data_IF_388223445461
#
_entry.id   IF_388223445461
#
_cell.length_a   1.000
_cell.length_b   1.000
_cell.length_c   1.000
_cell.angle_alpha   90.00
_cell.angle_beta   90.00
_cell.angle_gamma   90.00
#
_symmetry.space_group_name_H-M   'P 1'
#
loop_
_entity.id
_entity.type
_entity.pdbx_description
1 polymer ?
#
# COMPACT_ATOMS: atom_id res chain seq x y z
N UNK A 1 -22.89 4.25 -14.02
CA UNK A 1 -21.39 3.67 -15.07
C UNK A 1 -19.80 4.15 -14.18
N UNK A 2 -20.27 5.18 -13.37
CA UNK A 2 -19.17 5.53 -13.09
C UNK A 2 -18.79 4.94 -11.59
N UNK A 3 -19.69 4.38 -10.85
CA UNK A 3 -19.74 3.60 -9.56
C UNK A 3 -19.37 2.27 -9.86
N UNK A 4 -19.78 1.34 -10.71
CA UNK A 4 -19.21 -0.23 -11.07
C UNK A 4 -17.84 0.23 -11.57
N UNK A 5 -16.96 1.19 -12.44
CA UNK A 5 -15.50 1.41 -12.90
C UNK A 5 -14.95 1.26 -11.26
N UNK A 6 -15.61 2.61 -10.33
CA UNK A 6 -14.49 2.33 -9.01
C UNK A 6 -14.64 0.73 -8.40
N UNK A 7 -15.91 0.42 -8.39
CA UNK A 7 -15.95 -1.18 -7.65
C UNK A 7 -15.44 -1.68 -7.86
N UNK A 8 -14.89 -1.97 -9.59
CA UNK A 8 -14.50 -3.02 -10.43
C UNK A 8 -12.82 -2.71 -10.44
N UNK A 9 -12.49 -1.53 -10.36
CA UNK A 9 -11.24 -1.18 -9.71
C UNK A 9 -10.76 -1.12 -8.16
N UNK A 10 -11.19 -1.13 -7.56
CA UNK A 10 -11.13 -1.40 -5.82
C UNK A 10 -10.92 -2.94 -5.76
N UNK A 11 -12.25 -3.40 -6.49
CA UNK A 11 -11.97 -4.84 -6.45
C UNK A 11 -11.15 -5.53 -7.13
N UNK A 12 -10.18 -5.30 -8.02
CA UNK A 12 -9.18 -5.27 -8.79
C UNK A 12 -7.59 -5.04 -8.26
N UNK A 13 -7.73 -4.35 -7.47
CA UNK A 13 -6.46 -3.00 -6.38
C UNK A 13 -6.31 -4.32 -5.11
N UNK A 14 -7.85 -4.53 -4.20
CA UNK A 14 -7.36 -5.48 -3.38
C UNK A 14 -7.32 -6.99 -3.70
N UNK A 15 -8.15 -7.74 -4.64
CA UNK A 15 -7.56 -8.94 -5.25
C UNK A 15 -5.96 -9.03 -5.13
N UNK A 16 -5.64 -8.05 -6.34
CA UNK A 16 -3.62 -8.24 -6.49
C UNK A 16 -3.03 -8.28 -4.74
N UNK A 17 -3.73 -7.21 -4.35
CA UNK A 17 -2.73 -7.31 -2.72
C UNK A 17 -3.54 -7.98 -2.22
N UNK A 18 -4.43 -8.90 -1.72
CA UNK A 18 -4.63 -9.78 -1.64
C UNK A 18 -3.80 -11.16 -1.80
N UNK A 19 -3.20 -11.39 -2.77
CA UNK A 19 -2.34 -12.61 -3.40
C UNK A 19 -0.93 -11.96 -3.39
N UNK A 20 -0.57 -11.07 -3.12
CA UNK A 20 1.00 -10.54 -2.19
C UNK A 20 0.77 -10.49 -1.47
N UNK A 21 0.03 -10.60 -0.64
CA UNK A 21 0.01 -10.48 0.84
C UNK A 21 -0.67 -11.67 1.40
N UNK A 22 -0.99 -12.46 0.61
CA UNK A 22 -0.87 -13.96 0.95
C UNK A 22 0.29 -14.79 0.72
N UNK A 23 0.96 -14.38 -0.47
CA UNK A 23 2.61 -14.93 -0.27
C UNK A 23 3.36 -14.65 0.08
N UNK A 24 3.44 -13.08 0.83
CA UNK A 24 4.20 -12.49 1.79
C UNK A 24 4.14 -13.56 3.11
N UNK A 25 3.26 -13.90 3.57
CA UNK A 25 2.66 -14.39 4.67
C UNK A 25 3.25 -15.92 4.56
N UNK A 26 3.42 -16.15 3.76
CA UNK A 26 3.63 -17.70 3.31
C UNK A 26 5.21 -17.31 3.44
N UNK A 27 5.60 -16.93 2.62
CA UNK A 27 7.30 -16.64 3.19
C UNK A 27 7.90 -16.17 4.59
N UNK A 28 6.74 -15.13 5.37
CA UNK A 28 7.38 -14.27 6.60
C UNK A 28 6.99 -15.83 7.36
N UNK A 29 6.13 -16.84 7.50
CA UNK A 29 6.00 -17.91 8.02
C UNK A 29 7.27 -19.22 7.68
N UNK A 30 8.32 -18.89 7.26
CA UNK A 30 9.29 -19.58 6.96
C UNK A 30 9.30 -20.50 5.50
N UNK A 31 7.83 -20.43 4.50
CA UNK A 31 7.42 -21.65 3.66
C UNK A 31 8.49 -20.81 2.17
N UNK A 32 8.03 -21.21 0.84
CA UNK A 32 8.91 -20.78 0.19
C UNK A 32 7.45 -20.52 -1.18
N UNK A 33 6.85 -19.29 -0.90
CA UNK A 33 5.54 -18.81 -1.80
C UNK A 33 5.87 -19.17 -3.49
N UNK A 34 4.95 -19.67 -4.19
CA UNK A 34 5.01 -19.49 -5.62
C UNK A 34 3.98 -18.35 -5.95
N UNK A 35 3.59 -18.04 -7.21
CA UNK A 35 2.44 -17.32 -8.06
C UNK A 35 1.57 -17.97 -7.50
N UNK A 36 1.17 -18.71 -8.03
CA UNK A 36 0.31 -19.87 -8.21
C UNK A 36 -0.37 -20.05 -6.04
N UNK A 37 0.24 -19.89 -5.38
CA UNK A 37 -0.20 -19.64 -3.92
C UNK A 37 -0.55 -18.56 -3.71
N UNK A 38 -0.51 -17.38 -4.37
CA UNK A 38 -0.72 -15.93 -4.03
C UNK A 38 -2.36 -16.13 -4.85
N UNK A 39 -2.20 -16.16 -5.79
CA UNK A 39 -3.44 -16.68 -6.81
C UNK A 39 -4.44 -17.00 -5.84
N UNK A 40 -4.24 -18.25 -5.25
CA UNK A 40 -4.97 -19.21 -4.91
C UNK A 40 -5.58 -18.97 -3.69
N UNK A 41 -4.82 -18.25 -3.12
CA UNK A 41 -5.36 -17.15 -2.06
C UNK A 41 -6.26 -16.39 -1.77
N UNK A 42 -6.09 -15.67 -3.25
CA UNK A 42 -7.12 -14.57 -3.38
C UNK A 42 -7.80 -15.19 -4.31
N UNK A 43 -8.16 -16.01 -4.96
CA UNK A 43 -9.71 -17.11 -5.49
C UNK A 43 -10.20 -17.54 -4.26
N UNK A 44 -9.38 -17.98 -3.18
CA UNK A 44 -10.15 -18.73 -2.01
C UNK A 44 -10.99 -18.08 -1.46
N UNK A 45 -10.97 -16.43 -1.28
CA UNK A 45 -11.09 -14.93 -0.70
C UNK A 45 -12.21 -14.27 -0.99
N UNK A 46 -12.08 -14.60 -2.75
CA UNK A 46 -12.83 -13.73 -3.90
C UNK A 46 -14.17 -12.87 -3.34
N UNK A 47 -14.85 -13.71 -2.44
CA UNK A 47 -15.99 -13.22 -2.35
C UNK A 47 -15.99 -12.01 -0.73
N UNK A 48 -15.02 -12.05 -0.02
CA UNK A 48 -14.73 -11.32 1.12
C UNK A 48 -14.34 -10.03 0.90
N UNK A 49 -13.70 -10.29 -0.36
CA UNK A 49 -12.66 -9.48 -1.33
C UNK A 49 -13.49 -8.17 -2.36
N UNK A 50 -14.39 -8.86 -2.90
CA UNK A 50 -15.74 -8.29 -3.22
C UNK A 50 -16.32 -7.28 -2.84
N UNK A 51 -17.13 -7.87 -1.29
CA UNK A 51 -17.96 -7.28 0.09
C UNK A 51 -16.58 -6.36 0.59
N UNK A 52 -15.20 -6.50 0.25
CA UNK A 52 -14.63 -5.48 1.15
C UNK A 52 -14.54 -4.35 0.06
N UNK A 53 -14.43 -4.58 -1.18
CA UNK A 53 -14.22 -3.77 -2.50
C UNK A 53 -15.42 -2.70 -2.38
N UNK A 54 -17.02 -3.32 -2.10
CA UNK A 54 -17.94 -2.48 -2.31
C UNK A 54 -17.98 -1.41 -1.11
N UNK A 55 -17.83 -1.85 0.63
CA UNK A 55 -17.38 -0.90 1.68
C UNK A 55 -16.43 0.04 1.12
N UNK A 56 -15.20 -0.52 0.77
CA UNK A 56 -13.99 0.72 0.29
C UNK A 56 -14.18 1.63 -0.85
N UNK A 57 -15.09 1.23 -1.36
CA UNK A 57 -15.27 2.10 -2.78
C UNK A 57 -16.80 2.89 -2.41
N UNK A 58 -17.63 2.56 -1.29
CA UNK A 58 -18.46 3.41 -1.01
C UNK A 58 -18.15 4.55 0.10
N UNK A 59 -17.14 4.03 1.13
CA UNK A 59 -16.64 5.31 1.32
C UNK A 59 -15.77 6.45 1.30
N UNK A 60 -14.84 5.20 0.07
CA UNK A 60 -14.09 6.48 -0.94
C UNK A 60 -15.05 7.16 -1.12
N UNK A 61 -15.88 7.22 -2.30
CA UNK A 61 -16.94 7.84 -2.64
C UNK A 61 -17.64 8.82 -1.95
N UNK A 62 -17.88 8.57 -0.75
CA UNK A 62 -19.02 9.36 0.11
C UNK A 62 -18.01 10.41 0.83
N UNK A 63 -16.40 9.97 0.97
CA UNK A 63 -15.32 11.01 1.57
C UNK A 63 -14.86 11.84 0.54
N UNK A 64 -14.63 11.62 -0.93
CA UNK A 64 -14.63 12.21 -2.06
C UNK A 64 -15.72 13.22 -2.35
N UNK A 65 -17.01 13.18 -2.50
CA UNK A 65 -18.25 13.83 -2.31
C UNK A 65 -18.13 15.04 -1.17
N UNK A 66 -18.28 14.85 -0.43
CA UNK A 66 -17.82 15.86 0.89
C UNK A 66 -16.89 16.41 0.71
N UNK A 67 -15.37 15.83 0.45
CA UNK A 67 -14.70 17.24 0.52
C UNK A 67 -14.12 17.99 -0.94
N UNK A 68 -15.20 17.29 -2.03
CA UNK A 68 -15.22 18.26 -2.97
C UNK A 68 -16.40 19.53 -2.83
N UNK A 69 -17.33 19.40 -1.45
CA UNK A 69 -18.34 20.40 -1.47
C UNK A 69 -17.83 20.92 -0.31
N UNK A 70 -16.73 20.65 0.28
CA UNK A 70 -16.48 21.27 1.46
C UNK A 70 -15.61 22.89 1.24
N UNK A 71 -15.94 23.60 2.00
CA UNK A 71 -14.76 24.53 2.15
C UNK A 71 -13.53 24.37 2.47
N UNK A 72 -12.17 24.98 2.61
CA UNK A 72 -10.78 24.49 3.10
C UNK A 72 -10.85 23.98 4.04
N UNK A 73 -11.58 24.04 5.10
CA UNK A 73 -11.58 23.55 6.48
C UNK A 73 -11.99 22.07 6.64
N UNK A 74 -13.06 22.15 5.54
CA UNK A 74 -14.08 21.20 5.23
C UNK A 74 -13.40 19.86 5.20
N UNK A 75 -11.95 20.70 3.82
CA UNK A 75 -11.01 19.38 3.58
C UNK A 75 -10.08 19.03 4.26
N UNK A 76 -9.80 19.62 4.81
CA UNK A 76 -8.71 19.00 6.65
C UNK A 76 -9.43 17.99 6.95
N UNK A 77 -10.73 18.50 7.55
CA UNK A 77 -11.45 17.31 8.63
C UNK A 77 -11.66 15.90 7.33
N UNK A 78 -12.23 16.18 6.25
CA UNK A 78 -12.40 14.91 5.35
C UNK A 78 -11.15 14.16 5.28
N UNK A 79 -9.61 14.98 4.74
CA UNK A 79 -8.84 14.34 5.01
C UNK A 79 -7.95 13.50 6.18
N UNK A 80 -8.69 14.12 7.09
CA UNK A 80 -8.11 13.41 8.49
C UNK A 80 -8.94 12.07 8.93
N UNK A 81 -10.16 12.19 8.69
CA UNK A 81 -10.91 10.68 8.81
C UNK A 81 -10.60 10.10 7.23
N UNK A 82 -10.10 10.29 6.12
CA UNK A 82 -9.66 9.68 5.30
C UNK A 82 -8.23 8.61 5.92
N UNK A 83 -7.51 9.47 6.63
CA UNK A 83 -6.33 9.06 7.22
C UNK A 83 -6.41 8.32 8.00
N UNK A 84 -7.71 8.23 8.81
CA UNK A 84 -7.78 6.98 9.61
C UNK A 84 -8.68 6.43 9.08
N UNK A 85 -9.65 6.25 7.98
CA UNK A 85 -10.11 5.36 7.46
C UNK A 85 -8.67 4.43 7.19
N UNK A 86 -7.30 4.65 6.39
CA UNK A 86 -6.60 4.43 5.64
C UNK A 86 -6.10 3.45 6.77
N UNK A 87 -5.75 3.95 8.07
CA UNK A 87 -5.19 3.02 8.95
C UNK A 87 -5.65 2.23 9.48
N UNK A 88 -7.17 2.74 9.78
CA UNK A 88 -8.04 1.74 10.16
C UNK A 88 -8.17 0.10 9.39
N UNK A 89 -8.19 0.49 7.95
CA UNK A 89 -8.32 -0.42 7.17
C UNK A 89 -6.98 -1.45 6.69
N UNK A 90 -5.56 -0.71 7.30
CA UNK A 90 -4.55 -1.29 6.49
C UNK A 90 -4.48 -2.79 6.57
N UNK A 91 -4.79 -3.32 7.63
CA UNK A 91 -5.05 -4.49 8.26
C UNK A 91 -5.90 -5.62 7.61
N UNK A 92 -6.89 -4.92 6.91
CA UNK A 92 -7.82 -5.55 6.77
C UNK A 92 -7.63 -6.67 5.78
N UNK A 93 -6.89 -6.46 4.35
CA UNK A 93 -6.37 -7.63 3.80
C UNK A 93 -5.79 -8.79 4.19
N UNK A 94 -4.57 -8.68 4.95
CA UNK A 94 -3.85 -9.75 5.69
C UNK A 94 -5.45 -10.57 6.72
N UNK A 95 -6.23 -9.76 7.47
CA UNK A 95 -7.57 -10.23 8.33
C UNK A 95 -7.97 -11.17 7.15
N UNK A 96 -8.47 -10.59 5.89
CA UNK A 96 -9.60 -11.45 5.40
C UNK A 96 -8.91 -12.65 4.18
N UNK A 97 -7.79 -12.41 4.24
CA UNK A 97 -7.20 -13.31 3.97
C UNK A 97 -6.63 -14.73 4.36
N UNK A 98 -6.36 -14.46 6.02
CA UNK A 98 -5.40 -15.20 7.04
C UNK A 98 -6.78 -15.83 7.99
N UNK A 99 -7.48 -14.73 8.36
CA UNK A 99 -8.94 -15.27 9.43
C UNK A 99 -10.04 -15.75 8.62
N UNK A 100 -10.15 -15.56 7.04
CA UNK A 100 -11.20 -15.93 6.06
C UNK A 100 -12.51 -14.97 6.79
N UNK A 101 -12.70 -14.43 6.94
CA UNK A 101 -13.75 -13.39 7.91
C UNK A 101 -14.40 -12.69 6.74
N UNK A 102 -15.67 -12.41 7.25
CA UNK A 102 -16.51 -11.80 6.56
C UNK A 102 -15.63 -10.02 6.46
N UNK A 103 -16.26 -9.38 4.93
CA UNK A 103 -15.37 -7.74 4.93
C UNK A 103 -15.94 -6.75 5.89
N UNK A 104 -16.87 -7.24 6.35
CA UNK A 104 -17.18 -6.58 7.80
C UNK A 104 -16.69 -6.27 9.22
N UNK A 105 -16.15 -8.00 9.55
CA UNK A 105 -15.96 -8.55 10.80
C UNK A 105 -13.93 -7.99 10.07
N UNK A 106 -13.46 -8.18 9.02
CA UNK A 106 -12.64 -7.78 8.70
C UNK A 106 -11.87 -6.65 9.23
N UNK A 107 -12.42 -5.60 8.81
CA UNK A 107 -12.80 -4.09 9.23
C UNK A 107 -12.27 -3.84 10.55
N UNK A 108 -13.52 -4.44 11.33
CA UNK A 108 -13.65 -4.43 13.04
C UNK A 108 -12.57 -5.11 13.51
N UNK A 109 -11.56 -5.79 12.86
CA UNK A 109 -10.76 -6.80 13.56
C UNK A 109 -9.28 -6.21 13.14
N UNK A 110 -9.16 -5.46 11.97
CA UNK A 110 -8.09 -4.49 11.51
C UNK A 110 -7.98 -3.34 12.46
N UNK A 111 -9.26 -3.18 12.49
CA UNK A 111 -9.40 -1.70 13.70
C UNK A 111 -9.02 -2.29 15.32
N UNK A 112 -9.06 -3.01 15.28
CA UNK A 112 -8.58 -3.67 17.06
C UNK A 112 -6.93 -3.85 17.04
N UNK A 113 -6.49 -4.31 15.64
CA UNK A 113 -5.23 -5.12 16.21
C UNK A 113 -4.34 -3.63 15.87
N UNK A 114 -5.07 -2.24 15.07
CA UNK A 114 -3.90 -0.96 14.41
C UNK A 114 -4.18 -0.47 15.83
N UNK A 115 -5.12 -0.62 17.16
CA UNK A 115 -4.53 -0.34 18.64
C UNK A 115 -3.43 -0.86 19.24
N UNK A 116 -2.92 -1.82 18.53
CA UNK A 116 -1.65 -2.15 19.30
C UNK A 116 -0.58 -1.82 18.90
N UNK A 117 -0.78 -1.61 17.34
CA UNK A 117 0.29 -1.53 16.52
C UNK A 117 0.46 -0.11 15.70
N UNK A 118 -0.21 1.05 15.62
CA UNK A 118 -0.80 2.24 15.49
C UNK A 118 0.67 2.71 15.69
N UNK A 119 1.69 2.97 16.04
CA UNK A 119 2.72 3.71 16.16
C UNK A 119 3.41 3.33 14.84
N UNK A 120 4.28 1.70 14.99
CA UNK A 120 4.37 1.37 13.91
C UNK A 120 3.85 1.31 12.80
N UNK A 121 2.52 0.94 12.57
CA UNK A 121 2.50 1.35 11.42
C UNK A 121 1.91 2.69 10.19
N UNK A 122 2.13 3.78 11.06
CA UNK A 122 2.59 5.12 10.71
C UNK A 122 4.06 5.23 10.68
N UNK A 123 4.97 4.85 11.37
CA UNK A 123 6.23 5.20 11.46
C UNK A 123 6.85 4.35 10.41
N UNK A 124 6.29 3.29 9.91
CA UNK A 124 6.47 2.62 8.65
C UNK A 124 6.11 2.69 7.19
N UNK A 125 4.94 3.00 7.59
CA UNK A 125 4.35 3.82 6.12
C UNK A 125 4.93 5.26 5.77
N UNK A 126 4.90 5.79 6.79
CA UNK A 126 5.51 6.96 6.30
C UNK A 126 7.14 6.67 5.92
N UNK A 127 8.04 6.05 6.45
CA UNK A 127 8.89 5.98 6.12
C UNK A 127 8.99 5.47 4.57
N UNK A 128 8.27 4.38 4.54
CA UNK A 128 8.00 3.99 3.42
C UNK A 128 7.63 4.83 1.80
N UNK A 129 6.71 5.67 2.84
CA UNK A 129 6.03 6.67 1.30
C UNK A 129 7.04 8.43 1.82
N UNK A 130 8.01 8.66 2.81
CA UNK A 130 8.63 9.80 2.65
C UNK A 130 10.30 9.00 1.89
N UNK A 131 10.56 7.68 1.39
CA UNK A 131 11.62 7.30 0.91
C UNK A 131 11.57 7.45 -0.14
N UNK A 132 10.46 6.65 -0.81
CA UNK A 132 9.53 6.71 -2.12
C UNK A 132 9.65 7.99 -3.13
N UNK A 133 9.07 8.67 -1.63
CA UNK A 133 8.31 9.93 -2.40
C UNK A 133 9.53 11.18 -2.68
N UNK A 134 10.76 10.79 -1.92
CA UNK A 134 11.82 11.97 -2.02
C UNK A 134 12.17 10.90 -2.96
N UNK A 135 12.66 9.94 -3.79
CA UNK A 135 13.31 9.01 -4.37
C UNK A 135 12.38 9.39 -5.62
N UNK A 136 11.03 9.23 -5.71
CA UNK A 136 10.26 9.98 -6.97
C UNK A 136 10.48 11.53 -7.37
N UNK A 137 10.55 12.59 -6.36
CA UNK A 137 10.89 13.34 -7.21
C UNK A 137 12.44 13.60 -7.36
N UNK A 138 13.21 13.14 -6.85
CA UNK A 138 14.88 13.01 -7.42
C UNK A 138 14.80 12.72 -8.46
N UNK A 139 13.87 11.51 -9.45
CA UNK A 139 14.21 10.90 -10.59
C UNK A 139 13.42 11.84 -11.53
N UNK A 140 12.53 12.46 -10.87
CA UNK A 140 11.35 13.38 -11.78
C UNK A 140 12.85 14.92 -12.05
N UNK A 141 13.22 15.07 -11.31
CA UNK A 141 14.41 16.34 -11.75
C UNK A 141 15.95 15.92 -12.51
N UNK A 142 16.00 14.19 -11.82
CA UNK A 142 16.87 13.78 -12.82
C UNK A 142 16.77 13.56 -13.98
N UNK A 143 15.45 13.05 -14.46
CA UNK A 143 15.06 12.56 -16.16
C UNK A 143 14.32 13.88 -16.82
N UNK A 144 13.74 14.97 -16.25
CA UNK A 144 13.31 15.82 -16.82
C UNK A 144 14.22 16.55 -17.36
N UNK A 145 15.12 17.86 -16.50
CA UNK A 145 16.76 18.78 -16.38
C UNK A 145 17.25 17.98 -18.23
N UNK A 146 17.54 17.22 -17.99
CA UNK A 146 18.63 16.34 -19.09
C UNK A 146 17.35 16.19 -20.55
N UNK A 147 16.38 15.64 -19.93
CA UNK A 147 15.51 15.83 -21.53
C UNK A 147 15.29 17.08 -22.19
N UNK A 148 15.07 18.29 -21.60
CA UNK A 148 14.91 19.34 -22.08
C UNK A 148 16.42 19.82 -22.62
N UNK A 149 17.09 19.72 -22.09
CA UNK A 149 18.90 20.21 -22.62
C UNK A 149 19.44 19.15 -24.04
N UNK A 150 19.41 18.00 -23.78
CA UNK A 150 19.13 17.41 -24.67
C UNK A 150 18.50 17.09 -26.14
N UNK A 151 17.20 17.57 -25.36
CA UNK A 151 16.23 17.89 -26.56
C UNK A 151 16.73 19.60 -27.90
N UNK A 152 16.86 20.52 -26.42
CA UNK A 152 17.38 21.77 -27.36
C UNK A 152 18.78 21.63 -28.11
N UNK A 153 19.81 21.24 -27.86
CA UNK A 153 21.26 20.74 -28.24
C UNK A 153 20.68 19.93 -29.69
N UNK A 154 20.30 18.98 -29.80
CA UNK A 154 20.19 17.94 -30.46
C UNK A 154 19.23 18.66 -31.75
N UNK A 155 18.49 19.22 -31.38
CA UNK A 155 17.30 19.62 -32.32
C UNK A 155 16.08 18.86 -32.88
N UNK A 156 15.83 17.84 -32.05
CA UNK A 156 15.57 16.59 -31.91
C UNK A 156 14.24 16.11 -30.82
N UNK A 157 13.05 16.86 -31.17
CA UNK A 157 11.66 16.48 -30.89
C UNK A 157 11.21 14.75 -30.00
N UNK A 158 11.61 13.87 -30.88
CA UNK A 158 11.70 12.56 -30.57
C UNK A 158 12.24 12.28 -28.90
N UNK A 159 13.51 13.21 -28.49
CA UNK A 159 13.93 12.82 -27.59
C UNK A 159 13.14 13.72 -26.60
N UNK A 160 12.08 13.93 -25.93
CA UNK A 160 10.76 14.20 -25.09
C UNK A 160 10.13 13.20 -25.33
N UNK A 161 9.76 12.55 -26.23
CA UNK A 161 8.97 11.44 -26.12
C UNK A 161 9.61 10.57 -25.89
N UNK A 162 11.01 9.73 -26.15
CA UNK A 162 11.46 8.94 -25.76
C UNK A 162 12.18 8.65 -23.71
N UNK A 163 12.47 9.69 -23.41
CA UNK A 163 12.01 10.52 -22.25
C UNK A 163 11.21 10.60 -21.36
N UNK A 164 10.65 10.98 -21.95
CA UNK A 164 9.00 10.72 -21.43
C UNK A 164 8.67 9.45 -21.13
N UNK A 165 8.43 8.78 -22.12
CA UNK A 165 8.21 7.01 -22.17
C UNK A 165 9.21 6.18 -20.61
N UNK A 166 10.58 6.75 -20.66
CA UNK A 166 11.63 6.34 -19.82
C UNK A 166 10.87 6.86 -18.18
N UNK A 167 10.61 8.23 -18.45
CA UNK A 167 9.96 8.56 -16.95
C UNK A 167 8.88 7.83 -16.69
N UNK A 168 8.24 7.78 -17.28
CA UNK A 168 6.66 6.83 -16.88
C UNK A 168 6.90 5.66 -16.65
N UNK A 169 8.25 4.82 -17.33
CA UNK A 169 8.34 3.67 -16.99
C UNK A 169 8.97 3.48 -15.47
N UNK A 170 9.91 3.90 -15.24
CA UNK A 170 10.69 4.59 -14.09
C UNK A 170 9.64 4.54 -12.83
N UNK A 171 8.71 5.77 -13.08
CA UNK A 171 7.69 5.92 -12.06
C UNK A 171 7.00 4.67 -12.19
N UNK A 172 6.77 4.00 -12.64
CA UNK A 172 5.89 2.70 -13.00
C UNK A 172 6.48 1.90 -11.80
N UNK A 173 7.94 1.68 -11.95
CA UNK A 173 8.73 0.71 -11.41
C UNK A 173 8.56 1.27 -9.98
N UNK A 174 9.15 2.42 -9.41
CA UNK A 174 8.81 2.74 -8.71
C UNK A 174 7.57 2.73 -7.46
N UNK A 175 6.74 2.88 -8.47
CA UNK A 175 5.72 2.55 -7.66
C UNK A 175 5.25 1.34 -7.50
N UNK A 176 5.28 0.23 -7.82
CA UNK A 176 5.33 -1.18 -7.58
C UNK A 176 6.02 -1.65 -6.50
N UNK A 177 7.75 -1.73 -6.95
CA UNK A 177 8.45 -1.92 -5.37
C UNK A 177 7.87 -0.78 -4.23
N UNK A 178 7.45 0.18 -4.10
CA UNK A 178 7.04 0.72 -3.37
C UNK A 178 5.37 -0.12 -2.19
N UNK A 179 4.71 -0.26 -3.28
CA UNK A 179 3.36 -0.94 -3.08
C UNK A 179 3.75 -2.20 -2.66
N UNK A 180 4.86 -2.96 -3.08
CA UNK A 180 5.23 -4.48 -2.69
C UNK A 180 5.64 -4.43 -0.88
N UNK A 181 6.27 -3.73 -1.27
CA UNK A 181 7.01 -3.42 0.51
C UNK A 181 5.82 -2.97 1.34
N UNK A 182 4.73 -2.09 1.06
CA UNK A 182 3.87 -1.74 2.19
C UNK A 182 3.11 -2.83 2.20
N UNK A 183 2.47 -3.95 0.95
CA UNK A 183 1.66 -5.20 1.45
C UNK A 183 2.63 -6.09 2.15
N UNK A 184 4.05 -6.21 2.15
CA UNK A 184 4.71 -7.25 3.08
C UNK A 184 4.80 -7.01 4.23
N UNK A 185 5.19 -5.12 4.49
CA UNK A 185 4.85 -4.67 5.31
C UNK A 185 3.54 -4.86 6.35
N UNK A 186 2.92 -4.60 5.72
CA UNK A 186 1.26 -5.27 6.69
C UNK A 186 1.40 -6.37 6.68
N UNK A 187 1.94 -7.26 6.03
CA UNK A 187 1.63 -8.92 6.36
C UNK A 187 2.93 -9.00 7.70
N UNK A 188 3.50 -8.00 8.07
CA UNK A 188 4.96 -8.47 8.63
C UNK A 188 3.99 -8.00 9.93
N UNK A 189 3.27 -6.56 9.84
CA UNK A 189 2.79 -5.43 11.14
C UNK A 189 1.34 -6.74 10.76
N UNK A 190 1.16 -7.34 10.62
CA UNK A 190 -0.44 -8.08 11.18
C UNK A 190 0.43 -9.34 11.33
N UNK A 191 1.03 -9.70 11.44
CA UNK A 191 1.28 -11.26 12.03
C UNK A 191 2.25 -10.95 13.69
N UNK A 192 2.78 -9.47 13.48
CA UNK A 192 3.50 -9.67 15.22
C UNK A 192 1.60 -8.95 15.94
N UNK A 193 0.87 -8.27 15.01
CA UNK A 193 -0.39 -7.97 16.05
C UNK A 193 -1.08 -9.05 16.09
N UNK A 194 -1.55 -10.18 15.41
CA UNK A 194 -2.35 -11.18 15.74
C UNK A 194 -1.87 -12.62 16.38
N UNK A 195 -0.89 -12.39 15.87
CA UNK A 195 0.37 -13.95 16.24
C UNK A 195 0.92 -13.85 17.38
N UNK A 196 1.27 -12.60 17.72
CA UNK A 196 2.45 -12.33 19.05
C UNK A 196 3.75 -12.56 18.51
N UNK A 197 4.29 -13.27 17.43
CA UNK A 197 5.34 -13.77 16.87
C UNK A 197 6.63 -12.60 16.07
N UNK A 198 7.56 -11.68 16.89
CA UNK A 198 8.50 -11.16 16.30
C UNK A 198 9.32 -12.52 15.05
N UNK A 199 8.66 -13.02 13.94
CA UNK A 199 9.39 -13.38 12.90
C UNK A 199 10.67 -13.02 12.46
N UNK A 200 11.52 -13.53 13.11
CA UNK A 200 13.22 -13.62 12.90
C UNK A 200 14.10 -12.46 12.51
N UNK A 201 13.13 -11.46 12.41
CA UNK A 201 13.71 -10.18 11.33
C UNK A 201 14.10 -8.99 12.64
N UNK A 202 13.51 -8.71 13.01
CA UNK A 202 12.95 -7.91 14.38
C UNK A 202 13.94 -8.54 15.66
N UNK A 203 14.80 -9.39 15.56
CA UNK A 203 15.45 -9.35 16.78
C UNK A 203 15.73 -8.61 17.63
N UNK A 204 15.27 -8.61 18.79
CA UNK A 204 15.66 -7.38 19.86
C UNK A 204 17.28 -7.43 19.98
N UNK A 205 18.00 -8.08 20.05
CA UNK A 205 19.48 -8.20 20.03
C UNK A 205 19.89 -6.56 18.57
N UNK A 206 19.25 -6.52 17.38
CA UNK A 206 19.84 -5.51 16.88
C UNK A 206 19.48 -4.30 17.31
N UNK A 207 18.53 -3.96 17.67
CA UNK A 207 17.89 -2.37 18.71
C UNK A 207 19.41 -2.41 19.81
N UNK A 208 19.47 -3.34 20.80
CA UNK A 208 20.25 -3.60 21.83
C UNK A 208 21.99 -3.09 20.96
N UNK A 209 22.53 -3.66 19.92
CA UNK A 209 23.88 -3.26 19.76
C UNK A 209 23.33 -1.92 19.02
N UNK A 210 22.65 -1.44 18.57
CA UNK A 210 22.50 -0.22 18.15
C UNK A 210 22.95 0.96 18.96
N UNK A 211 22.40 0.59 20.19
CA UNK A 211 22.24 1.47 21.55
C UNK A 211 23.53 0.88 22.43
N UNK A 212 24.68 0.14 22.11
CA UNK A 212 25.53 0.08 23.22
C UNK A 212 26.34 1.13 22.06
N UNK A 213 26.79 2.03 23.00
CA UNK A 213 27.71 3.18 22.72
C UNK A 213 29.53 2.46 23.45
N UNK A 214 30.43 1.99 22.63
CA UNK A 214 31.46 2.09 23.16
C UNK A 214 31.59 3.19 24.09
#
# INVERSE_FOLDING_TARGET
IAFLFYVAQYFVIIFFNSALIGAAMIRLRGGDPTLSDGFRIAFSNIGSIFGYALIASTVGIILRTISERSNFLGRIVVSLIGLVWNLATFLVVPVLVVEETGPFEAVKRSAQLLKNTWGEQIVGNLSIGMFFGALTIAVIFLIIAPSIYLTIAFDNPTLLIVMGLLLVAVLVLIGLVSSTLSGIYAAAVYRFAAEGETGGYFQPELVQNAFRRK
#
